data_IF_466330210315
#
_entry.id   IF_466330210315
#
_cell.length_a   1.000
_cell.length_b   1.000
_cell.length_c   1.000
_cell.angle_alpha   90.00
_cell.angle_beta   90.00
_cell.angle_gamma   90.00
#
_symmetry.space_group_name_H-M   'P 1'
#
loop_
_entity.id
_entity.type
_entity.pdbx_description
1 polymer ?
#
# COMPACT_ATOMS: atom_id res chain seq x y z
N UNK A 1 -25.04 4.35 8.23
CA UNK A 1 -24.03 4.24 7.95
C UNK A 1 -22.57 4.06 8.68
N UNK A 2 -21.73 3.80 8.65
CA UNK A 2 -20.75 3.44 9.43
C UNK A 2 -19.55 4.91 9.66
N UNK A 3 -18.96 4.70 10.88
CA UNK A 3 -18.80 6.26 10.82
C UNK A 3 -17.11 6.34 10.00
N UNK A 4 -16.61 5.24 10.46
CA UNK A 4 -15.03 5.27 9.41
C UNK A 4 -15.30 5.02 7.92
N UNK A 5 -16.44 4.73 7.40
CA UNK A 5 -16.43 4.64 5.76
C UNK A 5 -15.77 5.94 5.26
N UNK A 6 -15.74 7.39 5.81
CA UNK A 6 -15.25 8.22 5.10
C UNK A 6 -13.80 8.67 5.86
N UNK A 7 -13.06 7.60 6.63
CA UNK A 7 -11.93 7.78 7.34
C UNK A 7 -10.71 6.79 6.71
N UNK A 8 -10.95 5.82 6.22
CA UNK A 8 -10.49 4.81 5.50
C UNK A 8 -10.39 5.07 4.03
N UNK A 9 -9.64 3.76 3.36
CA UNK A 9 -9.61 3.71 2.39
C UNK A 9 -9.94 2.00 1.58
N UNK A 10 -10.12 2.06 0.37
CA UNK A 10 -10.92 0.71 -0.14
C UNK A 10 -9.77 0.55 -1.19
N UNK A 11 -9.33 -0.31 -0.87
CA UNK A 11 -8.42 -1.21 -1.96
C UNK A 11 -9.52 -1.87 -3.58
N UNK A 12 -9.14 -1.25 -4.69
CA UNK A 12 -9.91 -1.38 -6.18
C UNK A 12 -8.57 -1.47 -7.17
N UNK A 13 -8.58 -2.83 -7.72
CA UNK A 13 -7.65 -2.27 -9.53
C UNK A 13 -8.66 -1.51 -10.08
N UNK A 14 -7.73 -0.67 -10.81
CA UNK A 14 -8.20 0.64 -11.45
C UNK A 14 -9.31 -0.15 -12.95
N UNK A 15 -9.17 -1.09 -13.32
CA UNK A 15 -10.14 -1.72 -14.60
C UNK A 15 -11.31 -1.99 -13.84
N UNK A 16 -11.58 -2.94 -12.29
CA UNK A 16 -12.38 -3.08 -11.63
C UNK A 16 -13.43 -1.47 -11.58
N UNK A 17 -12.69 -0.51 -11.21
CA UNK A 17 -13.26 0.79 -10.58
C UNK A 17 -13.80 1.22 -11.86
N UNK A 18 -13.20 1.53 -13.01
CA UNK A 18 -13.64 1.87 -14.37
C UNK A 18 -14.71 1.29 -14.91
N UNK A 19 -15.23 0.02 -14.67
CA UNK A 19 -15.62 -1.00 -15.58
C UNK A 19 -17.12 -1.01 -14.84
N UNK A 20 -16.84 -1.08 -13.78
CA UNK A 20 -18.09 -1.25 -12.63
C UNK A 20 -18.38 -0.98 -11.23
N UNK A 21 -17.70 -0.64 -10.61
CA UNK A 21 -17.38 0.01 -8.93
C UNK A 21 -17.46 1.56 -9.11
N UNK A 22 -17.24 1.98 -10.03
CA UNK A 22 -17.27 3.57 -9.96
C UNK A 22 -18.68 4.35 -8.94
N UNK A 23 -19.47 4.00 -9.57
CA UNK A 23 -20.88 4.30 -8.76
C UNK A 23 -21.21 3.68 -7.86
N UNK A 24 -20.90 2.58 -6.86
CA UNK A 24 -20.59 2.29 -5.84
C UNK A 24 -19.65 2.89 -4.95
N UNK A 25 -18.44 3.03 -5.47
CA UNK A 25 -17.40 3.76 -4.55
C UNK A 25 -18.14 5.51 -4.39
N UNK A 26 -18.44 6.11 -5.46
CA UNK A 26 -19.42 7.20 -5.06
C UNK A 26 -20.85 7.32 -4.54
N UNK A 27 -21.48 6.53 -4.48
CA UNK A 27 -23.37 5.75 -3.84
C UNK A 27 -22.80 5.45 -2.47
N UNK A 28 -22.08 4.84 -1.84
CA UNK A 28 -21.61 4.52 -0.43
C UNK A 28 -20.55 5.70 0.08
N UNK A 29 -19.77 6.27 -0.67
CA UNK A 29 -19.17 7.35 -0.16
C UNK A 29 -17.57 6.93 0.34
N UNK A 30 -17.02 5.34 -0.29
CA UNK A 30 -15.80 4.75 -0.22
C UNK A 30 -14.62 6.03 -0.71
N UNK A 31 -13.75 5.63 0.03
CA UNK A 31 -12.60 6.93 -0.79
C UNK A 31 -11.48 5.42 -0.87
N UNK A 32 -11.09 5.51 -2.54
CA UNK A 32 -10.25 4.65 -3.45
C UNK A 32 -9.04 4.67 -3.22
N UNK A 33 -8.03 3.04 -2.68
CA UNK A 33 -6.85 3.48 -2.94
C UNK A 33 -6.64 2.23 -4.51
N UNK A 34 -6.41 2.99 -5.29
CA UNK A 34 -6.27 2.51 -6.87
C UNK A 34 -5.26 1.71 -7.13
N UNK A 35 -5.18 0.60 -7.15
CA UNK A 35 -4.48 -0.28 -7.92
C UNK A 35 -4.08 -0.32 -9.70
N UNK A 36 -3.13 -0.11 -9.80
CA UNK A 36 -2.52 -0.31 -11.44
C UNK A 36 -1.81 -1.49 -11.77
N UNK A 37 -2.12 -2.36 -12.23
CA UNK A 37 -1.08 -3.14 -12.94
C UNK A 37 -0.68 -3.01 -14.54
N UNK A 38 -0.36 -3.83 -15.17
CA UNK A 38 0.42 -3.54 -16.69
C UNK A 38 -0.84 -3.59 -17.85
N UNK A 39 -2.03 -4.08 -17.21
CA UNK A 39 -3.66 -4.06 -18.19
C UNK A 39 -3.88 -2.62 -18.37
N UNK A 40 -3.89 -1.77 -16.44
CA UNK A 40 -4.34 -0.45 -16.52
C UNK A 40 -3.58 0.17 -17.32
N UNK A 41 -2.39 -0.17 -17.17
CA UNK A 41 -1.60 1.01 -17.51
C UNK A 41 -1.55 1.22 -19.14
N UNK A 42 -1.32 0.06 -19.82
CA UNK A 42 -1.09 -0.12 -21.23
C UNK A 42 -2.59 0.01 -22.01
N UNK A 43 -4.02 -0.32 -21.59
CA UNK A 43 -4.96 -0.27 -22.18
C UNK A 43 -5.77 0.96 -22.15
N UNK A 44 -6.12 1.80 -21.44
CA UNK A 44 -6.49 3.25 -20.79
C UNK A 44 -5.74 4.47 -21.17
N UNK A 45 -6.76 5.58 -21.88
CA UNK A 45 -6.14 6.44 -22.44
C UNK A 45 -6.31 7.40 -20.94
N UNK A 46 -5.63 8.87 -21.24
CA UNK A 46 -5.96 9.40 -20.45
C UNK A 46 -7.00 10.31 -20.11
N UNK A 47 -8.05 10.53 -21.07
CA UNK A 47 -8.95 10.33 -20.73
C UNK A 47 -10.12 9.50 -19.89
N UNK A 48 -9.65 8.39 -19.88
CA UNK A 48 -10.54 7.59 -19.36
C UNK A 48 -9.83 7.72 -17.70
N UNK A 49 -9.27 7.96 -17.15
CA UNK A 49 -8.20 8.40 -16.12
C UNK A 49 -8.82 9.49 -15.27
N UNK A 50 -8.89 10.81 -16.62
CA UNK A 50 -9.31 12.12 -16.14
C UNK A 50 -11.00 11.73 -15.58
N UNK A 51 -11.77 11.08 -16.31
CA UNK A 51 -13.34 10.82 -16.64
C UNK A 51 -13.51 9.97 -14.63
N UNK A 52 -13.00 9.55 -14.51
CA UNK A 52 -12.85 9.18 -13.16
C UNK A 52 -12.08 9.70 -11.94
N UNK A 53 -11.17 10.31 -12.31
CA UNK A 53 -10.68 11.24 -11.53
C UNK A 53 -11.89 12.50 -11.07
N UNK A 54 -12.45 13.23 -11.85
CA UNK A 54 -13.44 14.22 -11.96
C UNK A 54 -14.34 13.71 -11.17
N UNK A 55 -15.39 12.70 -11.20
CA UNK A 55 -16.12 11.93 -10.99
C UNK A 55 -15.52 11.81 -9.00
N UNK A 56 -14.91 11.71 -9.06
CA UNK A 56 -14.18 10.96 -7.40
C UNK A 56 -14.15 12.24 -6.67
N UNK A 57 -13.47 13.47 -7.30
CA UNK A 57 -13.02 14.62 -6.75
C UNK A 57 -14.18 15.36 -6.70
N UNK A 58 -15.10 15.48 -7.47
CA UNK A 58 -16.52 16.13 -7.75
C UNK A 58 -17.92 15.89 -6.19
N UNK A 59 -17.52 14.18 -5.42
CA UNK A 59 -17.98 13.73 -4.76
C UNK A 59 -16.87 13.75 -3.24
N UNK A 60 -16.27 14.42 -3.29
CA UNK A 60 -15.11 14.90 -2.45
C UNK A 60 -13.91 13.54 -1.76
N UNK A 61 -13.68 12.85 -2.53
CA UNK A 61 -13.03 11.03 -2.33
C UNK A 61 -11.67 11.70 -2.04
N UNK A 62 -11.27 11.20 -1.13
CA UNK A 62 -9.60 11.17 -1.00
C UNK A 62 -9.15 9.90 -1.75
N UNK A 63 -8.28 9.98 -2.37
CA UNK A 63 -7.87 9.08 -3.40
C UNK A 63 -5.90 8.82 -2.68
N UNK A 64 -5.74 6.94 -2.64
CA UNK A 64 -4.19 6.66 -2.79
C UNK A 64 -4.19 5.94 -3.09
N UNK A 65 -2.80 5.20 -4.32
CA UNK A 65 -2.37 4.65 -5.37
C UNK A 65 -1.61 3.47 -4.75
N UNK A 66 -2.00 2.28 -5.72
CA UNK A 66 -0.67 1.27 -5.10
C UNK A 66 -0.54 0.90 -6.56
N UNK A 67 1.14 1.22 -6.63
CA UNK A 67 2.25 1.22 -7.75
C UNK A 67 2.31 -0.41 -8.34
N UNK A 68 1.99 -0.22 -9.40
CA UNK A 68 2.21 -1.84 -10.04
C UNK A 68 3.14 -2.47 -9.78
N UNK A 69 3.32 -3.95 -9.29
CA UNK A 69 4.35 -4.92 -8.64
C UNK A 69 4.42 -6.12 -8.63
N UNK A 70 3.36 -6.40 -9.43
CA UNK A 70 3.28 -8.37 -10.50
C UNK A 70 4.80 -7.93 -11.32
N UNK A 71 5.51 -8.95 -11.64
CA UNK A 71 6.89 -9.67 -12.15
C UNK A 71 7.69 -8.13 -12.38
N UNK A 72 7.70 -7.18 -11.05
CA UNK A 72 8.65 -5.66 -11.15
C UNK A 72 9.23 -5.83 -9.77
N UNK A 73 10.66 -5.61 -10.12
CA UNK A 73 11.41 -5.71 -9.25
C UNK A 73 12.64 -4.21 -9.14
N UNK A 74 11.91 -3.51 -8.16
CA UNK A 74 12.74 -2.14 -7.58
C UNK A 74 14.55 -2.56 -7.34
N UNK A 75 14.61 -3.51 -6.76
CA UNK A 75 16.20 -4.12 -6.24
C UNK A 75 16.77 -4.86 -7.57
N UNK A 76 16.37 -5.25 -8.48
CA UNK A 76 17.04 -6.04 -9.34
C UNK A 76 18.45 -5.74 -10.05
N UNK A 77 19.06 -6.88 -9.73
CA UNK A 77 20.63 -6.80 -10.56
C UNK A 77 20.62 -6.87 -11.87
N UNK A 78 19.46 -7.24 -12.51
CA UNK A 78 19.52 -7.46 -14.07
C UNK A 78 18.90 -6.16 -14.57
N UNK A 79 19.74 -5.30 -15.07
CA UNK A 79 19.04 -3.92 -15.60
C UNK A 79 18.00 -3.61 -16.45
N UNK A 80 18.03 -4.56 -17.33
CA UNK A 80 16.70 -4.78 -18.23
C UNK A 80 15.53 -4.71 -17.22
N UNK A 81 15.25 -5.82 -16.21
CA UNK A 81 13.90 -5.91 -15.29
C UNK A 81 14.31 -4.71 -14.74
N UNK A 82 15.39 -4.01 -14.13
CA UNK A 82 15.28 -2.80 -13.37
C UNK A 82 14.68 -1.66 -14.36
N UNK A 83 14.81 -1.50 -15.29
CA UNK A 83 14.67 -0.56 -16.69
C UNK A 83 13.12 -0.39 -16.72
N UNK A 84 12.65 -1.79 -16.86
CA UNK A 84 11.18 -2.34 -17.05
C UNK A 84 10.24 -2.07 -15.43
N UNK A 85 10.79 -2.17 -14.83
CA UNK A 85 10.37 -1.29 -12.99
C UNK A 85 10.22 0.19 -13.18
N UNK A 86 11.23 0.24 -13.74
CA UNK A 86 11.01 2.10 -14.43
C UNK A 86 10.44 3.02 -14.44
N UNK A 87 10.04 1.83 -15.94
CA UNK A 87 8.89 2.57 -16.87
C UNK A 87 7.81 2.30 -16.38
N UNK A 88 7.01 1.47 -15.83
CA UNK A 88 5.99 1.18 -15.10
C UNK A 88 5.84 2.24 -14.14
N UNK A 89 7.01 2.46 -12.97
CA UNK A 89 6.53 3.68 -12.19
C UNK A 89 6.45 5.00 -13.10
N UNK A 90 7.33 5.07 -14.14
CA UNK A 90 6.99 6.19 -15.04
C UNK A 90 5.72 6.69 -15.85
N UNK A 91 5.05 5.36 -15.87
CA UNK A 91 3.60 5.81 -16.19
C UNK A 91 2.92 6.18 -14.98
N UNK A 92 2.87 5.50 -13.96
CA UNK A 92 1.98 6.04 -12.48
C UNK A 92 2.27 7.37 -12.47
N UNK A 93 3.16 7.97 -12.58
CA UNK A 93 3.96 9.45 -12.32
C UNK A 93 3.11 10.18 -13.32
N UNK A 94 2.66 9.93 -14.35
CA UNK A 94 1.73 10.19 -15.47
C UNK A 94 0.22 10.97 -14.76
N UNK A 95 -0.14 9.92 -13.97
CA UNK A 95 -1.20 9.62 -13.08
C UNK A 95 -1.54 10.76 -12.12
N UNK A 96 -0.13 10.76 -11.01
CA UNK A 96 -0.33 11.93 -10.04
C UNK A 96 -1.06 12.81 -10.39
N UNK A 97 -0.85 13.73 -11.27
CA UNK A 97 -1.22 14.92 -11.32
C UNK A 97 -2.80 14.93 -11.51
N UNK A 98 -3.44 13.92 -12.28
CA UNK A 98 -4.91 13.89 -12.69
C UNK A 98 -5.52 13.51 -11.13
N UNK A 99 -5.28 12.45 -10.61
CA UNK A 99 -5.96 11.76 -9.80
C UNK A 99 -5.21 12.42 -7.92
N UNK A 100 -4.04 13.19 -8.08
CA UNK A 100 -3.86 13.82 -6.79
C UNK A 100 -4.06 12.89 -5.50
N UNK A 101 -3.27 11.58 -5.94
CA UNK A 101 -3.24 10.03 -4.32
C UNK A 101 -2.40 10.80 -3.23
N UNK A 102 -3.18 10.66 -2.27
CA UNK A 102 -2.39 11.38 -0.97
C UNK A 102 -0.77 10.50 -0.65
N UNK A 103 -1.07 9.34 -0.77
CA UNK A 103 -0.17 8.13 -0.99
C UNK A 103 0.01 7.35 -2.32
N UNK A 104 1.73 7.05 -2.59
CA UNK A 104 1.90 5.69 -3.54
C UNK A 104 2.37 4.53 -2.57
N UNK A 105 1.53 3.80 -2.68
CA UNK A 105 2.16 2.14 -1.76
C UNK A 105 3.09 2.23 -3.00
N UNK A 106 4.01 1.54 -2.98
CA UNK A 106 4.97 0.26 -3.41
C UNK A 106 5.33 -0.56 -2.60
N UNK A 107 5.49 -2.12 -2.98
CA UNK A 107 6.40 -2.93 -2.26
C UNK A 107 8.17 -2.53 -2.11
N UNK A 108 8.41 -3.04 -0.81
CA UNK A 108 9.54 -2.69 -0.65
C UNK A 108 10.61 -3.57 -1.45
N UNK A 109 9.98 -5.06 -1.61
CA UNK A 109 10.49 -6.03 -2.75
C UNK A 109 11.38 -6.92 -2.32
N UNK A 110 11.85 -6.89 -1.25
CA UNK A 110 12.65 -8.15 -0.37
C UNK A 110 12.27 -9.81 -0.51
N UNK A 111 12.59 -10.11 -1.10
CA UNK A 111 12.51 -12.06 -0.84
C UNK A 111 14.05 -12.53 -0.26
N UNK A 112 14.52 -13.02 0.68
CA UNK A 112 15.69 -13.59 1.25
C UNK A 112 15.89 -14.52 0.36
N UNK A 113 14.92 -15.80 -0.11
CA UNK A 113 15.22 -16.50 -1.05
C UNK A 113 15.66 -16.15 -2.98
N UNK A 114 15.48 -14.69 -3.17
CA UNK A 114 15.67 -14.24 -4.26
C UNK A 114 17.03 -13.55 -4.54
N UNK A 115 16.74 -12.60 -3.07
CA UNK A 115 18.13 -11.73 -3.02
C UNK A 115 19.66 -12.14 -2.20
N UNK A 116 18.82 -13.16 -1.11
CA UNK A 116 19.68 -13.46 0.13
C UNK A 116 21.43 -13.51 -0.43
N UNK A 117 21.74 -13.90 -1.23
CA UNK A 117 22.93 -14.38 -1.49
C UNK A 117 23.34 -13.17 -2.38
N UNK A 118 22.87 -12.09 -3.18
CA UNK A 118 23.02 -11.11 -3.51
C UNK A 118 22.75 -9.62 -3.15
N UNK A 119 22.40 -9.44 -1.56
CA UNK A 119 21.64 -8.47 -0.59
C UNK A 119 22.28 -7.30 -1.43
N UNK A 120 23.65 -7.10 -1.30
CA UNK A 120 24.28 -5.99 -1.73
C UNK A 120 23.70 -4.97 -2.44
N UNK A 121 24.05 -5.96 -3.76
CA UNK A 121 23.27 -4.87 -4.87
C UNK A 121 21.99 -5.00 -5.27
N UNK A 122 20.96 -5.89 -4.26
CA UNK A 122 19.81 -5.75 -4.11
C UNK A 122 19.44 -4.31 -3.64
N UNK A 123 19.89 -3.76 -2.36
CA UNK A 123 20.48 -2.63 -1.33
C UNK A 123 20.45 -1.20 -2.51
N UNK A 124 22.03 -1.31 -3.48
CA UNK A 124 22.32 -0.37 -4.15
C UNK A 124 20.81 0.08 -5.11
N UNK A 125 20.70 -0.86 -5.66
CA UNK A 125 19.89 -0.92 -6.62
C UNK A 125 18.11 -0.16 -6.51
N UNK A 126 17.54 -0.71 -5.36
CA UNK A 126 17.09 -0.15 -4.39
C UNK A 126 16.80 0.61 -3.81
N UNK A 127 17.85 1.51 -3.28
CA UNK A 127 17.78 2.65 -3.33
C UNK A 127 18.07 3.74 -4.36
N UNK A 128 18.63 3.53 -5.08
CA UNK A 128 18.50 4.28 -6.56
C UNK A 128 17.33 3.99 -6.93
N UNK A 129 16.40 2.79 -6.63
CA UNK A 129 15.29 3.28 -7.87
C UNK A 129 14.24 3.92 -6.73
N UNK A 130 13.96 3.78 -5.35
CA UNK A 130 13.11 4.58 -4.27
C UNK A 130 13.27 5.99 -3.96
N UNK A 131 14.93 6.34 -4.61
CA UNK A 131 15.33 7.61 -4.38
C UNK A 131 14.75 8.65 -5.26
N UNK A 132 15.18 7.43 -6.37
CA UNK A 132 14.49 8.55 -8.08
C UNK A 132 13.06 8.56 -7.64
N UNK A 133 12.32 7.85 -7.50
CA UNK A 133 10.89 7.88 -7.34
C UNK A 133 10.38 9.28 -6.47
N UNK A 134 11.01 8.56 -5.00
CA UNK A 134 10.61 9.45 -4.44
C UNK A 134 10.51 11.16 -4.18
N UNK A 135 11.71 11.19 -5.28
CA UNK A 135 11.69 12.77 -5.30
C UNK A 135 10.63 12.99 -5.99
N UNK A 136 9.97 12.22 -7.31
CA UNK A 136 9.41 12.78 -8.27
C UNK A 136 7.94 12.85 -7.70
N UNK A 137 7.51 11.73 -6.59
CA UNK A 137 6.39 12.29 -5.86
C UNK A 137 6.19 13.24 -4.85
N UNK A 138 6.86 13.16 -4.55
CA UNK A 138 6.94 14.62 -3.19
C UNK A 138 7.07 15.87 -4.14
N UNK A 139 7.53 15.59 -5.17
CA UNK A 139 7.11 16.82 -6.03
C UNK A 139 6.12 17.35 -7.20
N UNK A 140 4.60 15.82 -6.70
CA UNK A 140 3.89 16.59 -7.23
C UNK A 140 3.00 16.33 -5.75
N UNK A 141 3.62 16.37 -4.85
CA UNK A 141 2.69 16.55 -3.62
C UNK A 141 1.75 15.18 -3.44
N UNK A 142 2.84 14.29 -3.35
CA UNK A 142 1.99 13.11 -2.65
C UNK A 142 3.09 12.05 -2.01
N UNK A 143 3.03 11.20 -0.71
CA UNK A 143 3.41 11.07 0.17
C UNK A 143 4.29 9.60 -0.63
N UNK A 144 5.68 8.79 -0.96
CA UNK A 144 5.56 7.53 -1.63
C UNK A 144 5.56 7.02 0.18
N UNK A 145 5.27 5.58 0.18
CA UNK A 145 5.47 4.42 1.18
C UNK A 145 5.71 3.07 0.25
N UNK A 146 6.86 2.54 1.20
CA UNK A 146 7.21 0.81 0.97
C UNK A 146 6.13 0.78 1.84
N UNK A 147 5.79 -0.71 1.27
CA UNK A 147 4.57 -1.72 1.97
C UNK A 147 5.76 -3.23 2.04
N UNK A 148 5.27 -3.50 2.92
CA UNK A 148 6.14 -4.70 3.49
C UNK A 148 5.45 -6.63 3.07
N UNK A 149 5.88 -7.26 2.19
CA UNK A 149 5.24 -8.44 1.48
C UNK A 149 5.85 -9.43 1.98
N UNK A 150 7.31 -10.09 1.44
CA UNK A 150 7.77 -11.39 1.56
C UNK A 150 8.78 -11.36 2.76
N UNK A 151 8.98 -10.22 3.26
CA UNK A 151 10.33 -9.48 4.32
C UNK A 151 9.84 -10.39 5.60
N UNK A 152 11.05 -11.42 6.18
CA UNK A 152 10.65 -12.06 7.72
C UNK A 152 10.90 -11.76 8.58
N UNK A 153 11.77 -9.97 8.49
CA UNK A 153 11.53 -9.59 9.69
C UNK A 153 11.93 -7.89 9.18
N UNK A 154 11.29 -7.12 10.08
CA UNK A 154 11.83 -5.72 10.15
C UNK A 154 13.32 -5.03 9.12
N UNK A 155 14.06 -5.96 9.80
CA UNK A 155 15.83 -4.88 9.61
C UNK A 155 15.78 -5.51 8.17
N UNK A 156 15.23 -6.73 7.14
CA UNK A 156 15.57 -6.32 5.74
C UNK A 156 15.28 -5.19 4.95
N UNK A 157 14.25 -4.47 5.43
CA UNK A 157 13.92 -3.17 4.58
C UNK A 157 14.03 -1.78 5.73
N UNK A 158 14.19 -2.16 6.79
CA UNK A 158 14.74 -0.65 7.93
C UNK A 158 15.72 0.52 7.25
N UNK A 159 16.91 -0.19 6.59
CA UNK A 159 17.63 1.03 5.90
C UNK A 159 17.08 1.89 4.81
N UNK A 160 15.85 1.27 4.36
CA UNK A 160 15.67 2.11 2.99
C UNK A 160 14.83 3.46 3.75
N UNK A 161 14.50 3.16 4.47
CA UNK A 161 13.40 4.34 5.47
C UNK A 161 14.78 5.06 5.96
N UNK A 162 15.50 4.44 6.62
CA UNK A 162 16.53 5.41 7.21
C UNK A 162 17.68 6.25 6.31
N UNK A 163 17.85 5.16 5.38
CA UNK A 163 18.65 6.51 4.15
C UNK A 163 17.89 7.22 3.08
N UNK A 164 16.31 6.86 3.28
CA UNK A 164 15.33 7.52 2.56
C UNK A 164 15.09 8.78 3.14
N UNK A 165 15.27 9.10 4.64
CA UNK A 165 14.66 9.55 5.65
C UNK A 165 14.73 11.17 4.90
N UNK A 166 15.64 11.92 4.48
CA UNK A 166 15.73 13.11 3.71
C UNK A 166 14.67 13.57 2.87
N UNK A 167 14.01 12.18 1.84
CA UNK A 167 12.89 12.57 1.04
C UNK A 167 11.65 12.10 1.48
N UNK A 168 11.53 11.72 3.09
CA UNK A 168 9.84 11.76 4.00
C UNK A 168 9.68 10.29 3.30
N UNK A 169 10.11 9.37 3.25
CA UNK A 169 9.60 7.84 2.55
C UNK A 169 8.84 7.12 3.55
N UNK A 170 7.62 6.77 3.73
CA UNK A 170 6.79 6.45 5.06
C UNK A 170 6.87 4.77 4.55
N UNK A 171 6.75 3.94 5.71
CA UNK A 171 6.33 2.75 5.53
C UNK A 171 4.74 2.76 5.38
N UNK A 172 4.13 1.74 4.39
CA UNK A 172 2.77 0.57 4.79
C UNK A 172 3.06 -0.16 5.29
N UNK A 173 2.57 -0.42 6.77
CA UNK A 173 2.99 -1.38 7.46
C UNK A 173 1.00 -2.53 6.97
N UNK A 174 1.46 -3.57 5.59
CA UNK A 174 0.75 -4.67 5.79
C UNK A 174 0.65 -5.75 6.85
N UNK A 175 -0.79 -5.86 7.75
CA UNK A 175 -0.14 -7.05 8.88
C UNK A 175 -0.76 -8.16 8.65
N UNK A 176 -1.92 -8.21 7.45
CA UNK A 176 -1.88 -9.58 6.68
C UNK A 176 -0.32 -10.43 6.20
N UNK A 177 0.33 -9.50 5.34
CA UNK A 177 1.45 -9.90 4.99
C UNK A 177 2.31 -10.46 6.12
N UNK A 178 2.34 -9.30 7.08
CA UNK A 178 3.46 -9.73 8.09
C UNK A 178 3.27 -10.96 8.88
N UNK A 179 1.67 -11.12 9.21
CA UNK A 179 1.21 -12.56 9.47
C UNK A 179 1.59 -14.00 8.73
N UNK A 180 1.01 -13.55 7.58
CA UNK A 180 1.52 -14.52 6.33
C UNK A 180 2.71 -15.25 6.41
N UNK A 181 3.84 -14.12 6.09
CA UNK A 181 5.12 -14.37 5.77
C UNK A 181 6.48 -14.34 6.77
N UNK A 182 6.11 -13.15 7.74
CA UNK A 182 7.21 -12.63 8.73
C UNK A 182 7.83 -14.07 9.65
N UNK A 183 8.71 -14.00 9.66
CA UNK A 183 9.43 -15.03 10.91
C UNK A 183 9.60 -14.17 12.41
N UNK A 184 9.05 -12.98 12.40
CA UNK A 184 9.35 -12.05 13.41
C UNK A 184 7.70 -11.47 14.03
N UNK A 185 7.82 -11.41 15.59
CA UNK A 185 6.66 -10.96 16.19
C UNK A 185 6.30 -9.50 15.39
N UNK A 186 5.04 -9.33 15.43
CA UNK A 186 4.36 -8.19 15.11
C UNK A 186 5.13 -6.87 16.09
N UNK A 187 5.10 -7.07 17.30
CA UNK A 187 5.73 -5.95 18.11
C UNK A 187 7.22 -5.25 17.35
N UNK A 188 7.94 -6.66 17.01
CA UNK A 188 9.21 -5.83 16.60
C UNK A 188 9.22 -5.33 15.67
N UNK A 189 8.31 -5.29 14.70
CA UNK A 189 8.00 -4.41 13.51
C UNK A 189 7.47 -2.95 13.84
N UNK A 190 6.80 -3.08 14.91
CA UNK A 190 5.89 -1.63 15.53
C UNK A 190 7.05 -1.31 16.37
N UNK A 191 7.94 -1.56 16.93
CA UNK A 191 9.76 -1.19 17.77
C UNK A 191 10.36 -0.86 16.98
N UNK A 192 10.70 -1.36 15.58
CA UNK A 192 11.35 -1.26 14.61
C UNK A 192 11.02 0.02 13.50
N UNK A 193 9.93 0.32 12.86
CA UNK A 193 9.54 0.92 11.87
C UNK A 193 8.28 1.20 12.06
N UNK A 194 7.85 2.02 13.46
CA UNK A 194 6.73 2.10 13.81
C UNK A 194 6.90 3.63 13.73
N UNK A 195 8.14 4.47 14.07
CA UNK A 195 7.99 6.10 13.71
C UNK A 195 7.92 5.93 12.15
N UNK A 196 8.12 5.35 11.41
CA UNK A 196 8.00 5.64 9.69
C UNK A 196 6.67 4.81 9.26
N UNK A 197 5.96 4.79 10.05
CA UNK A 197 4.41 4.34 9.25
C UNK A 197 3.42 5.05 9.54
N UNK A 198 3.08 5.66 8.01
CA UNK A 198 2.33 6.39 7.38
C UNK A 198 1.06 5.80 7.02
N UNK A 199 0.82 4.83 6.44
CA UNK A 199 0.01 3.81 5.86
C UNK A 199 -0.17 2.24 6.62
N UNK A 200 -1.56 1.78 6.66
CA UNK A 200 -1.87 0.52 7.25
C UNK A 200 -2.48 -0.38 5.98
N UNK A 201 -1.95 -1.40 5.41
CA UNK A 201 -2.86 -2.27 4.92
C UNK A 201 -3.97 -3.52 6.11
N UNK A 202 -4.82 -2.87 6.10
CA UNK A 202 -5.63 -4.39 6.64
C UNK A 202 -6.31 -5.21 6.07
N UNK A 203 -6.28 -6.66 6.16
CA UNK A 203 -6.51 -7.87 5.67
C UNK A 203 -6.28 -8.81 6.90
N UNK A 204 -7.09 -9.77 6.92
CA UNK A 204 -7.25 -11.01 7.72
C UNK A 204 -6.72 -12.50 6.88
N UNK A 205 -6.36 -13.22 7.95
CA UNK A 205 -5.30 -14.38 7.41
C UNK A 205 -5.58 -15.78 8.27
N UNK A 206 -5.05 -17.05 7.98
CA UNK A 206 -5.13 -17.92 8.56
C UNK A 206 -3.68 -18.29 8.93
N UNK A 207 -2.65 -16.90 8.61
CA UNK A 207 -1.34 -17.14 9.48
C UNK A 207 -0.20 -18.01 8.52
N UNK A 208 -0.70 -18.38 7.44
CA UNK A 208 -0.26 -19.74 6.76
C UNK A 208 0.18 -19.07 4.65
N UNK A 209 -1.20 -18.49 4.61
CA UNK A 209 -1.31 -17.67 3.23
C UNK A 209 -1.80 -16.48 3.01
N UNK A 210 -1.72 -15.32 2.36
CA UNK A 210 -2.65 -14.22 1.97
C UNK A 210 -3.88 -14.42 1.62
N UNK A 211 -4.64 -14.43 2.55
CA UNK A 211 -5.55 -15.01 2.09
C UNK A 211 -6.95 -13.53 1.91
N UNK A 212 -6.65 -13.14 2.32
CA UNK A 212 -7.24 -11.30 2.32
C UNK A 212 -9.16 -11.64 3.07
N UNK A 213 -8.98 -12.37 4.07
CA UNK A 213 -9.87 -12.72 4.84
C UNK A 213 -10.71 -11.27 5.03
N UNK A 214 -11.81 -10.88 5.49
CA UNK A 214 -12.87 -10.07 6.43
C UNK A 214 -12.03 -10.03 7.86
N UNK A 215 -11.89 -8.36 8.34
CA UNK A 215 -10.85 -8.33 9.31
C UNK A 215 -12.06 -9.02 11.00
N UNK A 216 -11.06 -9.83 11.60
CA UNK A 216 -11.64 -10.34 12.52
C UNK A 216 -12.65 -12.09 12.08
N UNK A 217 -11.65 -12.58 10.94
CA UNK A 217 -12.47 -13.93 10.77
C UNK A 217 -10.87 -14.41 10.64
N UNK A 218 -9.75 -14.18 10.14
CA UNK A 218 -8.50 -15.13 10.53
C UNK A 218 -8.02 -15.24 12.24
N UNK A 219 -6.79 -15.07 12.23
CA UNK A 219 -5.75 -15.34 13.07
C UNK A 219 -5.90 -13.97 14.25
N UNK A 220 -5.68 -12.75 13.04
CA UNK A 220 -4.58 -11.99 13.51
C UNK A 220 -5.66 -10.56 14.86
N UNK A 221 -4.71 -10.44 15.80
CA UNK A 221 -5.16 -9.52 16.80
C UNK A 221 -5.21 -8.10 16.76
N UNK A 222 -6.23 -7.99 15.79
CA UNK A 222 -6.34 -6.34 15.71
C UNK A 222 -6.41 -5.40 16.99
N UNK A 223 -7.20 -5.94 17.59
CA UNK A 223 -7.12 -5.53 18.88
C UNK A 223 -5.83 -5.09 19.93
N UNK A 224 -5.08 -5.82 19.53
CA UNK A 224 -3.85 -5.49 20.64
C UNK A 224 -2.77 -5.19 19.89
N UNK A 225 -2.85 -5.21 18.14
CA UNK A 225 -2.59 -4.40 17.49
C UNK A 225 -2.56 -2.74 17.70
N UNK A 226 -3.81 -2.18 17.64
CA UNK A 226 -4.00 -0.91 17.68
C UNK A 226 -3.91 -0.89 19.08
N UNK A 227 -3.93 -1.36 20.01
CA UNK A 227 -3.42 -0.99 21.55
C UNK A 227 -2.02 -0.70 21.57
N UNK A 228 -1.30 -1.55 20.54
CA UNK A 228 0.41 -1.01 20.80
C UNK A 228 0.39 -0.33 19.58
N UNK A 229 0.01 -0.10 18.63
CA UNK A 229 0.44 0.60 17.18
C UNK A 229 0.32 2.44 17.88
N UNK A 230 -1.02 2.64 18.90
CA UNK A 230 -1.21 4.03 19.50
C UNK A 230 -0.26 4.20 20.92
N UNK A 231 0.72 3.86 20.51
CA UNK A 231 1.83 4.05 21.63
C UNK A 231 2.60 5.01 21.15
N UNK A 232 3.09 4.30 19.82
CA UNK A 232 4.05 5.10 19.00
C UNK A 232 3.25 6.27 17.99
N UNK A 233 2.39 6.20 17.66
CA UNK A 233 1.55 6.51 16.70
C UNK A 233 0.00 6.98 17.69
N UNK A 234 0.12 8.24 17.76
CA UNK A 234 -0.50 9.17 18.30
C UNK A 234 -2.03 9.73 17.52
N UNK A 235 -2.03 9.36 16.42
CA UNK A 235 -2.18 10.25 15.24
C UNK A 235 -2.89 9.22 14.22
N UNK A 236 -4.51 8.38 13.26
CA UNK A 236 -4.51 7.54 12.71
C UNK A 236 -3.46 8.10 11.16
N UNK A 237 -2.47 6.92 10.89
CA UNK A 237 -2.44 6.54 9.57
C UNK A 237 -3.18 6.37 8.80
N UNK A 238 -2.98 6.88 7.23
CA UNK A 238 -4.28 6.62 6.21
C UNK A 238 -4.19 4.95 6.52
N UNK A 239 -5.65 4.57 6.86
CA UNK A 239 -5.89 3.07 6.65
C UNK A 239 -7.03 2.61 5.18
N UNK A 240 -5.90 1.21 4.70
CA UNK A 240 -6.64 0.93 3.91
C UNK A 240 -7.33 -0.47 3.78
N UNK A 241 -8.54 -0.97 3.47
CA UNK A 241 -8.51 -2.23 3.81
C UNK A 241 -8.72 -2.82 2.42
N UNK A 242 -8.47 -3.91 2.47
CA UNK A 242 -8.23 -4.55 1.23
C UNK A 242 -8.84 -6.50 0.74
N UNK A 243 -9.81 -5.91 0.54
CA UNK A 243 -11.50 -6.99 0.40
C UNK A 243 -10.85 -7.83 -1.18
N UNK A 244 -10.61 -8.62 -1.45
CA UNK A 244 -10.34 -9.19 -2.18
C UNK A 244 -11.72 -9.73 -2.79
N UNK A 245 -12.98 -9.64 -2.21
CA UNK A 245 -14.25 -9.91 -2.27
C UNK A 245 -15.22 -9.09 -1.72
N UNK A 246 -16.27 -8.66 -2.27
CA UNK A 246 -16.92 -7.81 -2.25
C UNK A 246 -17.70 -7.60 -0.61
N UNK A 247 -18.16 -8.83 -0.41
CA UNK A 247 -18.65 -9.43 0.75
C UNK A 247 -17.50 -9.30 1.97
N UNK A 248 -16.42 -8.98 1.74
CA UNK A 248 -15.47 -9.07 2.81
C UNK A 248 -15.58 -7.65 3.50
N UNK A 249 -16.32 -6.33 2.38
CA UNK A 249 -15.84 -4.99 2.59
C UNK A 249 -17.02 -4.74 4.22
N UNK A 250 -18.23 -4.73 4.30
CA UNK A 250 -18.76 -4.43 5.31
C UNK A 250 -18.40 -5.33 6.27
N UNK A 251 -18.34 -6.56 6.46
CA UNK A 251 -18.40 -6.83 7.81
C UNK A 251 -16.78 -6.87 8.40
N UNK A 252 -15.72 -6.08 7.46
CA UNK A 252 -14.62 -5.51 7.91
C UNK A 252 -14.60 -3.83 8.63
N UNK A 253 -15.52 -3.77 8.01
CA UNK A 253 -15.96 -2.10 8.39
C UNK A 253 -16.33 -2.20 9.86
N UNK A 254 -17.49 -2.71 10.13
CA UNK A 254 -18.12 -3.18 11.71
C UNK A 254 -17.11 -3.42 12.11
N UNK A 255 -15.97 -4.31 12.16
CA UNK A 255 -15.37 -4.90 12.82
C UNK A 255 -14.16 -4.03 13.26
N UNK A 256 -13.56 -3.05 11.99
CA UNK A 256 -12.85 -1.95 12.55
C UNK A 256 -13.42 -0.76 13.53
N UNK A 257 -14.55 -0.63 13.10
CA UNK A 257 -15.74 0.14 14.07
C UNK A 257 -15.54 -0.55 15.79
N UNK A 258 -15.42 -1.40 15.81
CA UNK A 258 -15.28 -1.52 17.42
C UNK A 258 -13.68 -1.76 18.01
N UNK A 259 -13.02 -1.74 17.42
CA UNK A 259 -12.02 -1.81 17.54
C UNK A 259 -10.84 -0.86 17.30
N UNK A 260 -11.33 0.22 16.77
CA UNK A 260 -11.07 1.03 16.51
C UNK A 260 -10.58 2.53 17.59
N UNK A 261 -8.86 2.61 17.61
CA UNK A 261 -8.19 3.12 18.90
C UNK A 261 -8.31 4.68 19.09
N UNK A 262 -8.60 5.52 18.07
CA UNK A 262 -8.63 7.25 17.74
C UNK A 262 -10.23 7.59 17.50
#
# INVERSE_FOLDING_TARGET
>A
MLRLIKEVQVNIPFTMLHESYLERFIKYGLNPEIGFDAVALDQYSLSDYSGIADQLHECGRTITFHAPFADLSPGSADPKVWAITQSRFEQILRLIPIFRPKTLVGHAGYDEKRYGYNRAVWVEKSLEMWSWLAKRVRDEGTLLVLENVYEHRPEDIRFLFEKLQDQRVGFCLDIGHQAAFSRTPLEKWIESLGQYIAQLHLHDNSGKMDEHQALGRGLIDFHMFFQKLITVRKTPPIITLEPHREEHLWPSLEYLEGVWPW
#
